data_IF_433262942877
#
_entry.id   IF_433262942877
#
_cell.length_a   1.000
_cell.length_b   1.000
_cell.length_c   1.000
_cell.angle_alpha   90.00
_cell.angle_beta   90.00
_cell.angle_gamma   90.00
#
_symmetry.space_group_name_H-M   'P 1'
#
loop_
_entity.id
_entity.type
_entity.pdbx_description
1 polymer ?
#
# COMPACT_ATOMS: atom_id res chain seq x y z
N UNK A 1 21.34 -12.94 -54.27
CA UNK A 1 22.39 -11.40 -55.18
C UNK A 1 21.81 -10.35 -54.87
N UNK A 2 22.88 -9.71 -54.78
CA UNK A 2 22.75 -7.91 -54.79
C UNK A 2 22.12 -7.61 -53.41
N UNK A 3 23.01 -7.58 -52.19
CA UNK A 3 23.70 -6.47 -51.32
C UNK A 3 22.93 -4.89 -51.76
N UNK A 4 22.51 -4.39 -50.53
CA UNK A 4 22.52 -2.76 -50.80
C UNK A 4 22.62 -2.34 -49.12
N UNK A 5 23.98 -1.63 -49.43
CA UNK A 5 24.70 -0.84 -48.02
C UNK A 5 23.89 0.29 -48.62
N UNK A 6 23.52 0.70 -47.66
CA UNK A 6 23.10 2.35 -47.17
C UNK A 6 24.13 3.03 -46.00
N UNK A 7 24.70 4.18 -46.23
CA UNK A 7 25.83 4.71 -45.55
C UNK A 7 25.43 5.92 -45.21
N UNK A 8 25.42 6.68 -43.62
CA UNK A 8 25.27 7.33 -43.03
C UNK A 8 26.14 8.36 -42.76
N UNK A 9 25.95 9.02 -43.60
CA UNK A 9 26.93 10.11 -43.34
C UNK A 9 27.36 11.37 -42.37
N UNK A 10 27.80 11.15 -41.29
CA UNK A 10 28.20 11.97 -40.16
C UNK A 10 28.13 13.16 -40.06
N UNK A 11 27.76 14.56 -40.38
CA UNK A 11 27.91 16.18 -40.57
C UNK A 11 28.09 16.44 -39.11
N UNK A 12 29.76 16.34 -38.58
CA UNK A 12 30.09 17.43 -37.41
C UNK A 12 30.18 19.00 -37.87
N UNK A 13 29.67 19.77 -37.13
CA UNK A 13 29.31 21.03 -37.48
C UNK A 13 30.36 21.54 -35.78
N UNK A 14 30.93 21.91 -36.18
CA UNK A 14 32.12 22.76 -35.03
C UNK A 14 31.45 24.15 -34.77
N UNK A 15 30.98 24.57 -33.51
CA UNK A 15 30.88 26.09 -33.26
C UNK A 15 31.87 26.66 -32.60
N UNK A 16 32.15 27.57 -32.61
CA UNK A 16 33.63 28.32 -32.01
C UNK A 16 32.95 28.68 -30.78
N UNK A 17 33.93 28.68 -29.51
CA UNK A 17 33.63 29.35 -28.17
C UNK A 17 34.23 30.97 -28.76
N UNK A 18 33.51 31.67 -28.26
CA UNK A 18 33.15 33.17 -27.97
C UNK A 18 33.31 33.44 -26.58
N UNK A 19 34.70 33.43 -26.13
CA UNK A 19 35.08 33.77 -24.53
C UNK A 19 33.73 35.51 -24.29
N UNK A 20 33.30 35.61 -23.01
CA UNK A 20 32.97 36.51 -22.91
C UNK A 20 32.89 37.19 -21.78
N UNK A 21 33.92 37.54 -20.69
CA UNK A 21 34.17 38.23 -19.40
C UNK A 21 33.32 39.38 -19.15
N UNK A 22 32.01 38.89 -18.46
CA UNK A 22 31.52 40.11 -17.45
C UNK A 22 31.25 39.63 -15.99
N UNK A 23 32.02 40.35 -15.06
CA UNK A 23 31.64 40.54 -13.84
C UNK A 23 30.24 41.37 -13.36
N UNK A 24 29.23 40.89 -12.33
CA UNK A 24 28.56 41.19 -12.48
C UNK A 24 27.18 40.34 -11.33
N UNK A 25 27.50 40.73 -10.24
CA UNK A 25 26.11 40.35 -9.24
C UNK A 25 25.70 38.67 -9.08
N UNK A 26 26.01 37.86 -8.47
CA UNK A 26 25.31 36.98 -7.71
C UNK A 26 23.84 37.37 -7.38
N UNK A 27 22.94 37.03 -7.43
CA UNK A 27 21.39 36.67 -7.36
C UNK A 27 21.58 35.58 -7.06
N UNK A 28 21.40 34.85 -5.75
CA UNK A 28 21.05 33.72 -5.62
C UNK A 28 19.97 33.27 -6.59
N UNK A 29 19.96 32.17 -7.35
CA UNK A 29 19.05 31.41 -8.26
C UNK A 29 17.93 30.92 -7.41
N UNK A 30 16.73 31.33 -7.71
CA UNK A 30 15.62 31.01 -6.78
C UNK A 30 15.53 29.38 -6.99
N UNK A 31 15.63 29.05 -6.44
CA UNK A 31 15.42 27.30 -6.78
C UNK A 31 13.90 27.09 -6.86
N UNK A 32 14.27 26.71 -8.18
CA UNK A 32 12.52 26.21 -8.54
C UNK A 32 12.37 24.89 -8.16
N UNK A 33 11.37 25.43 -7.05
CA UNK A 33 10.42 23.50 -6.73
C UNK A 33 10.10 23.17 -8.12
N UNK A 34 10.71 22.26 -8.34
CA UNK A 34 10.01 21.23 -9.41
C UNK A 34 9.07 20.67 -8.35
N UNK A 35 7.76 21.01 -9.09
CA UNK A 35 6.69 20.06 -7.97
C UNK A 35 6.95 18.46 -8.18
N UNK A 36 7.07 18.08 -7.53
CA UNK A 36 7.00 16.82 -7.66
C UNK A 36 5.50 15.59 -8.35
N UNK A 37 4.85 16.18 -9.38
CA UNK A 37 3.91 15.27 -9.71
C UNK A 37 3.25 13.81 -9.15
N UNK A 38 4.14 13.20 -8.81
CA UNK A 38 3.98 11.97 -8.81
C UNK A 38 3.55 11.74 -6.88
N UNK A 39 4.65 12.46 -6.22
CA UNK A 39 4.33 12.88 -4.91
C UNK A 39 3.56 13.69 -4.72
N UNK A 40 2.90 14.57 -5.24
CA UNK A 40 1.54 15.31 -4.76
C UNK A 40 0.50 14.14 -4.92
N UNK A 41 0.69 13.93 -6.28
CA UNK A 41 -0.38 12.66 -6.86
C UNK A 41 -1.01 11.91 -5.30
N UNK A 42 0.38 11.00 -4.52
CA UNK A 42 0.53 10.45 -3.62
C UNK A 42 -0.07 11.02 -2.60
N UNK A 43 -0.12 12.50 -1.77
CA UNK A 43 -0.64 12.95 -1.47
C UNK A 43 -1.99 13.68 -1.14
N UNK A 44 -2.27 13.88 -2.68
CA UNK A 44 -3.48 13.71 -3.06
C UNK A 44 -4.80 12.79 -2.36
N UNK A 45 -3.92 11.21 -2.14
CA UNK A 45 -4.78 10.50 -1.29
C UNK A 45 -5.30 10.47 0.05
N UNK A 46 -4.85 11.55 0.83
CA UNK A 46 -5.28 11.80 1.87
C UNK A 46 -5.33 10.52 2.85
N UNK A 47 -5.77 10.26 3.94
CA UNK A 47 -5.77 9.51 4.66
C UNK A 47 -7.27 8.70 3.85
N UNK A 48 -6.75 7.41 3.84
CA UNK A 48 -7.63 6.64 2.96
C UNK A 48 -7.97 5.51 3.72
N UNK A 49 -9.22 4.27 3.82
CA UNK A 49 -9.62 3.54 4.27
C UNK A 49 -9.88 2.07 3.99
N UNK A 50 -9.17 1.09 4.57
CA UNK A 50 -9.11 -0.68 3.80
C UNK A 50 -10.88 -0.81 3.88
N UNK A 51 -11.28 -1.70 2.60
CA UNK A 51 -12.40 -2.34 3.03
C UNK A 51 -11.72 -3.75 3.55
N UNK A 52 -11.25 -3.90 4.98
CA UNK A 52 -10.43 -5.08 5.31
C UNK A 52 -12.03 -6.16 5.54
N UNK A 53 -11.54 -7.59 5.25
CA UNK A 53 -12.04 -8.77 5.81
C UNK A 53 -13.23 -8.43 4.78
N UNK A 54 -13.38 -8.69 3.31
CA UNK A 54 -14.49 -8.23 2.99
C UNK A 54 -14.16 -9.29 1.39
N UNK A 55 -13.59 -8.85 0.39
CA UNK A 55 -13.22 -9.04 -1.05
C UNK A 55 -12.10 -10.16 -0.91
N UNK A 56 -11.27 -9.58 0.71
CA UNK A 56 -10.04 -10.20 0.49
C UNK A 56 -10.12 -11.47 1.31
N UNK A 57 -11.19 -11.51 2.34
CA UNK A 57 -11.98 -12.86 2.93
C UNK A 57 -11.64 -14.09 2.33
N UNK A 58 -11.59 -15.18 2.90
CA UNK A 58 -11.65 -16.43 2.55
C UNK A 58 -11.69 -17.64 3.24
N UNK A 59 -12.30 -18.99 2.85
CA UNK A 59 -12.74 -20.03 3.37
C UNK A 59 -12.19 -20.99 2.30
N UNK A 60 -11.44 -22.09 2.98
CA UNK A 60 -11.49 -23.68 2.38
C UNK A 60 -11.03 -23.18 0.94
N UNK A 61 -9.64 -22.17 1.14
CA UNK A 61 -8.99 -21.81 -0.18
C UNK A 61 -10.15 -20.80 -1.24
N UNK A 62 -11.44 -20.38 -0.97
CA UNK A 62 -11.87 -19.86 -2.03
C UNK A 62 -12.50 -18.61 -1.52
N UNK A 63 -11.82 -17.18 -1.99
CA UNK A 63 -12.48 -16.19 -1.67
C UNK A 63 -13.95 -15.94 -1.46
N UNK A 64 -14.32 -15.20 -0.50
CA UNK A 64 -15.85 -15.08 0.00
C UNK A 64 -15.91 -13.85 0.58
N UNK A 65 -16.62 -12.53 0.42
CA UNK A 65 -16.79 -11.51 0.81
C UNK A 65 -17.10 -11.39 1.97
N UNK A 66 -18.36 -12.01 2.84
CA UNK A 66 -19.12 -12.56 3.83
C UNK A 66 -18.43 -13.74 4.61
N UNK A 67 -17.84 -14.56 4.27
CA UNK A 67 -16.96 -15.59 5.04
C UNK A 67 -16.92 -15.22 6.27
N UNK A 68 -15.22 -14.04 6.79
CA UNK A 68 -14.98 -13.38 7.80
C UNK A 68 -16.17 -12.28 8.79
N UNK A 69 -17.77 -12.79 8.29
CA UNK A 69 -18.35 -12.21 9.49
C UNK A 69 -18.96 -10.41 8.60
N UNK A 70 -18.20 -9.97 8.13
CA UNK A 70 -18.90 -8.90 7.62
C UNK A 70 -19.88 -8.98 6.45
N UNK A 71 -20.59 -7.67 6.37
CA UNK A 71 -21.87 -7.93 4.97
C UNK A 71 -21.51 -7.72 3.98
N UNK A 72 -22.23 -7.83 3.11
CA UNK A 72 -21.64 -7.37 1.76
C UNK A 72 -21.45 -6.17 1.48
N UNK A 73 -20.70 -5.17 1.10
CA UNK A 73 -20.03 -4.10 0.72
C UNK A 73 -21.68 -3.15 -0.51
N UNK A 74 -22.06 -2.17 0.42
CA UNK A 74 -22.62 -1.57 -0.49
C UNK A 74 -22.65 0.21 -1.01
N UNK A 75 -22.97 0.50 -1.86
CA UNK A 75 -22.70 2.20 -1.97
C UNK A 75 -23.09 2.89 -0.89
N UNK A 76 -23.93 2.39 -0.13
CA UNK A 76 -23.60 3.36 1.36
C UNK A 76 -22.72 3.53 2.26
N UNK A 77 -22.01 1.91 2.06
CA UNK A 77 -20.81 2.07 2.66
C UNK A 77 -19.60 2.91 2.15
N UNK A 78 -19.81 3.06 0.83
CA UNK A 78 -18.51 4.04 0.67
C UNK A 78 -18.84 5.56 0.22
N UNK A 79 -20.52 5.87 0.29
CA UNK A 79 -21.35 7.05 0.55
C UNK A 79 -21.06 7.39 2.38
N UNK A 80 -21.01 6.96 2.93
CA UNK A 80 -20.55 7.07 4.56
C UNK A 80 -18.92 7.17 4.26
N UNK A 81 -18.21 6.66 4.34
CA UNK A 81 -16.33 6.38 3.79
C UNK A 81 -16.17 8.05 3.61
N UNK A 82 -16.97 8.17 2.30
CA UNK A 82 -16.52 9.77 1.60
C UNK A 82 -17.17 10.97 2.79
N UNK A 83 -18.21 10.68 3.28
CA UNK A 83 -19.17 11.28 4.38
C UNK A 83 -18.04 11.84 5.46
N UNK A 84 -17.00 10.42 5.67
CA UNK A 84 -16.37 10.70 6.89
C UNK A 84 -14.81 11.86 6.75
N UNK A 85 -14.84 11.67 5.62
CA UNK A 85 -13.51 12.79 4.78
C UNK A 85 -12.44 11.80 4.69
N UNK A 86 -12.78 10.70 4.38
CA UNK A 86 -11.55 10.14 3.45
C UNK A 86 -11.52 10.18 1.89
N UNK A 87 -10.46 10.26 1.68
CA UNK A 87 -10.20 10.91 -0.25
C UNK A 87 -10.22 9.77 -0.75
N UNK A 88 -9.73 8.21 -0.45
CA UNK A 88 -9.35 7.03 -0.87
C UNK A 88 -9.49 5.78 -0.05
N UNK A 89 -10.06 4.97 -1.05
CA UNK A 89 -10.34 3.46 -0.63
C UNK A 89 -9.26 2.02 -0.57
N UNK A 90 -8.42 1.64 -0.44
CA UNK A 90 -7.74 0.33 -0.63
C UNK A 90 -8.73 -0.87 -0.53
N UNK A 91 -9.30 -1.33 -1.60
CA UNK A 91 -10.42 -2.46 -1.57
C UNK A 91 -9.12 -3.75 -1.86
N UNK A 92 -8.59 -4.46 -1.03
CA UNK A 92 -7.83 -5.63 -1.07
C UNK A 92 -9.02 -6.57 -1.71
N UNK A 93 -8.32 -7.55 -2.70
CA UNK A 93 -9.33 -8.62 -3.48
C UNK A 93 -8.35 -9.94 -3.28
N UNK A 94 -8.90 -11.01 -3.03
CA UNK A 94 -8.24 -12.88 -3.02
C UNK A 94 -8.87 -12.80 -4.17
N UNK A 95 -8.48 -13.56 -5.26
CA UNK A 95 -8.54 -14.26 -5.95
C UNK A 95 -8.83 -15.53 -6.09
N UNK A 96 -8.24 -16.17 -5.21
CA UNK A 96 -7.79 -18.04 -5.38
C UNK A 96 -9.36 -18.30 -5.05
N UNK A 97 -9.67 -19.05 -5.80
CA UNK A 97 -10.85 -20.38 -6.11
C UNK A 97 -11.43 -20.05 -6.98
N UNK A 98 -11.51 -18.59 -7.58
CA UNK A 98 -11.93 -17.90 -8.80
C UNK A 98 -11.05 -18.02 -10.18
N UNK A 99 -9.96 -18.33 -10.12
CA UNK A 99 -9.01 -18.84 -10.95
C UNK A 99 -9.00 -20.26 -11.58
N UNK A 100 -9.25 -19.74 -13.29
CA UNK A 100 -9.40 -21.43 -13.47
C UNK A 100 -8.15 -22.23 -13.83
N UNK A 101 -8.02 -23.03 -14.84
CA UNK A 101 -6.96 -24.26 -14.89
C UNK A 101 -6.12 -23.00 -16.04
N UNK A 102 -5.15 -23.91 -15.86
CA UNK A 102 -4.13 -23.33 -16.98
C UNK A 102 -4.28 -23.77 -18.32
N UNK A 103 -3.88 -23.20 -18.91
CA UNK A 103 -3.17 -22.14 -19.64
C UNK A 103 -3.44 -20.99 -19.51
N UNK A 104 -4.84 -20.52 -19.47
CA UNK A 104 -5.82 -19.50 -19.61
C UNK A 104 -5.86 -18.73 -18.00
N UNK A 105 -5.92 -19.60 -17.30
CA UNK A 105 -6.02 -18.77 -15.99
C UNK A 105 -7.10 -18.20 -15.89
N UNK A 106 -8.51 -18.14 -16.19
CA UNK A 106 -9.75 -17.53 -16.54
C UNK A 106 -10.18 -17.35 -15.09
N UNK A 107 -10.72 -15.77 -14.77
CA UNK A 107 -10.96 -15.00 -13.74
C UNK A 107 -12.11 -15.25 -13.77
N UNK A 108 -13.46 -16.09 -13.11
CA UNK A 108 -14.42 -16.14 -12.98
C UNK A 108 -15.57 -14.83 -13.41
N UNK A 109 -16.34 -14.58 -14.15
CA UNK A 109 -17.07 -13.85 -14.60
C UNK A 109 -17.85 -13.24 -13.36
N UNK A 110 -18.32 -13.66 -12.48
CA UNK A 110 -19.06 -13.72 -11.17
C UNK A 110 -18.21 -12.78 -10.46
N UNK A 111 -17.13 -13.25 -9.76
CA UNK A 111 -16.33 -12.38 -9.04
C UNK A 111 -15.71 -11.37 -9.75
N UNK A 112 -15.02 -11.29 -10.66
CA UNK A 112 -14.55 -9.99 -11.42
C UNK A 112 -15.63 -8.96 -11.67
N UNK A 113 -16.98 -9.41 -11.71
CA UNK A 113 -17.87 -8.57 -11.68
C UNK A 113 -18.39 -7.95 -10.62
N UNK A 114 -18.31 -8.47 -9.67
CA UNK A 114 -18.94 -8.29 -8.63
C UNK A 114 -17.31 -6.99 -7.61
N UNK A 115 -16.10 -7.35 -7.85
CA UNK A 115 -14.97 -6.52 -7.84
C UNK A 115 -15.48 -5.50 -8.58
N UNK A 116 -15.85 -5.15 -9.70
CA UNK A 116 -15.96 -4.09 -10.78
C UNK A 116 -17.09 -3.20 -10.20
N UNK A 117 -18.19 -3.95 -9.47
CA UNK A 117 -19.02 -3.27 -8.85
C UNK A 117 -18.80 -2.20 -7.33
N UNK A 118 -17.94 -3.15 -6.49
CA UNK A 118 -17.71 -2.73 -5.84
C UNK A 118 -16.61 -1.52 -5.95
N UNK A 119 -15.66 -1.25 -6.08
CA UNK A 119 -15.32 -0.29 -7.64
C UNK A 119 -15.80 0.77 -7.77
N UNK A 120 -16.61 0.38 -8.44
CA UNK A 120 -17.58 1.14 -9.08
C UNK A 120 -18.62 2.12 -7.64
N UNK A 121 -18.23 1.31 -6.32
CA UNK A 121 -19.28 2.40 -5.32
C UNK A 121 -18.36 3.28 -4.71
N UNK A 122 -16.81 2.56 -4.79
CA UNK A 122 -16.01 4.19 -4.67
C UNK A 122 -16.09 5.41 -5.04
N UNK A 123 -16.23 5.34 -6.51
CA UNK A 123 -15.41 5.69 -7.25
C UNK A 123 -17.01 6.86 -7.51
N UNK A 124 -18.20 6.19 -7.36
CA UNK A 124 -19.44 7.19 -7.54
C UNK A 124 -19.27 7.68 -6.07
N UNK A 125 -19.00 7.30 -5.11
CA UNK A 125 -18.88 8.24 -3.88
C UNK A 125 -17.57 9.56 -3.73
N UNK A 126 -17.02 9.47 -5.09
CA UNK A 126 -16.03 10.34 -5.21
C UNK A 126 -14.15 10.11 -4.91
N UNK A 127 -14.35 8.84 -4.36
CA UNK A 127 -13.24 8.45 -3.56
C UNK A 127 -11.73 8.00 -4.83
N UNK A 128 -10.85 8.10 -4.33
CA UNK A 128 -10.14 7.39 -5.32
C UNK A 128 -9.66 5.78 -4.85
N UNK A 129 -9.13 4.65 -5.42
CA UNK A 129 -9.21 3.44 -5.29
C UNK A 129 -7.79 2.79 -5.33
N UNK A 130 -7.27 1.99 -4.34
CA UNK A 130 -6.56 0.70 -4.90
C UNK A 130 -6.99 -0.69 -4.95
N UNK A 131 -6.14 -1.37 -5.79
CA UNK A 131 -7.36 -2.88 -5.68
C UNK A 131 -5.96 -3.69 -5.80
N UNK A 132 -5.62 -4.66 -5.69
CA UNK A 132 -4.74 -5.86 -5.43
C UNK A 132 -5.18 -7.15 -5.72
N UNK A 133 -3.60 -7.92 -5.72
CA UNK A 133 -4.15 -9.36 -5.19
C UNK A 133 -3.37 -9.81 -3.68
N UNK A 134 -4.69 -10.09 -3.31
CA UNK A 134 -4.24 -9.69 -1.62
C UNK A 134 -3.69 -11.20 -0.94
N UNK A 135 -4.99 -11.85 -0.24
CA UNK A 135 -4.32 -13.55 0.65
C UNK A 135 -4.20 -14.45 -1.11
N UNK A 136 -3.54 -14.44 -1.46
CA UNK A 136 -3.32 -15.58 -2.80
C UNK A 136 -2.01 -15.94 -2.20
N UNK A 137 -1.51 -15.61 -1.28
CA UNK A 137 0.34 -16.06 -1.28
C UNK A 137 0.26 -17.33 0.04
N UNK A 138 0.89 -18.01 0.39
CA UNK A 138 1.54 -19.23 0.94
C UNK A 138 1.47 -18.78 1.93
N UNK A 139 2.27 -17.78 2.31
CA UNK A 139 2.26 -17.14 3.50
C UNK A 139 1.24 -16.67 4.80
N UNK A 140 -0.04 -16.20 3.61
CA UNK A 140 -0.99 -15.91 4.07
C UNK A 140 -1.78 -16.52 5.34
N UNK A 141 -1.75 -18.44 4.61
CA UNK A 141 -2.13 -19.41 5.24
C UNK A 141 -0.92 -20.07 5.88
N UNK A 142 -1.00 -20.00 7.55
CA UNK A 142 0.28 -20.99 8.34
C UNK A 142 0.04 -22.08 8.17
N UNK A 143 -1.49 -22.74 8.33
CA UNK A 143 -1.42 -24.47 8.29
C UNK A 143 -1.46 -24.70 6.59
N UNK A 144 -0.18 -25.54 6.43
CA UNK A 144 -0.11 -25.80 5.02
C UNK A 144 -1.66 -26.95 4.43
N UNK A 145 -1.82 -27.72 5.66
CA UNK A 145 -3.22 -28.06 5.06
C UNK A 145 -4.61 -27.27 4.77
N UNK A 146 -4.90 -26.32 5.12
CA UNK A 146 -5.44 -25.25 4.58
C UNK A 146 -5.11 -24.26 3.17
N UNK A 147 -3.65 -24.69 2.89
CA UNK A 147 -3.52 -23.52 1.90
C UNK A 147 -3.79 -23.99 -0.01
N UNK A 148 -5.34 -24.31 0.18
CA UNK A 148 -6.01 -24.85 -0.97
C UNK A 148 -6.00 -23.90 -1.90
N UNK A 149 -5.64 -24.03 -3.28
CA UNK A 149 -6.13 -22.46 -4.27
C UNK A 149 -4.87 -21.56 -4.12
N UNK A 150 -4.24 -21.47 -2.99
CA UNK A 150 -3.07 -20.75 -2.55
C UNK A 150 -2.27 -20.92 -3.96
N UNK A 151 -1.50 -19.59 -4.01
CA UNK A 151 -0.77 -19.75 -5.62
C UNK A 151 0.72 -19.53 -5.68
N UNK A 152 0.95 -17.78 -4.32
CA UNK A 152 1.85 -17.02 -4.93
C UNK A 152 3.07 -18.08 -3.27
N UNK A 153 3.75 -19.13 -4.12
CA UNK A 153 4.71 -19.61 -3.52
C UNK A 153 5.82 -19.23 -3.63
N UNK A 154 6.14 -18.02 -2.95
CA UNK A 154 7.35 -17.39 -2.65
C UNK A 154 8.94 -18.21 -2.07
N UNK A 155 8.34 -19.10 -1.21
CA UNK A 155 9.73 -20.06 -0.78
C UNK A 155 10.07 -20.81 -1.76
N UNK A 156 9.03 -21.48 -2.33
CA UNK A 156 9.15 -22.77 -2.97
C UNK A 156 10.08 -22.32 -4.56
N UNK A 157 9.23 -20.97 -4.96
CA UNK A 157 9.74 -20.60 -6.41
C UNK A 157 11.01 -19.80 -6.19
N UNK A 158 11.72 -19.31 -5.03
CA UNK A 158 13.01 -18.83 -4.77
C UNK A 158 13.83 -20.28 -4.80
N UNK A 159 13.27 -21.46 -4.83
CA UNK A 159 14.20 -22.84 -4.94
C UNK A 159 14.15 -23.61 -6.38
N UNK A 160 12.95 -23.46 -6.91
CA UNK A 160 12.58 -23.65 -7.99
C UNK A 160 12.12 -22.79 -9.18
N UNK A 161 13.57 -23.18 -10.44
CA UNK A 161 13.08 -22.08 -11.33
C UNK A 161 11.67 -22.31 -12.22
N UNK A 162 11.56 -23.49 -12.29
CA UNK A 162 10.33 -23.65 -13.43
C UNK A 162 9.35 -23.40 -12.47
N UNK A 163 8.85 -23.48 -11.21
CA UNK A 163 8.01 -23.22 -10.26
C UNK A 163 7.90 -21.34 -10.31
N UNK A 164 8.95 -20.78 -10.39
CA UNK A 164 8.88 -19.37 -10.31
C UNK A 164 8.54 -19.00 -11.46
N UNK A 165 8.83 -19.83 -12.81
CA UNK A 165 8.15 -19.56 -14.26
C UNK A 165 6.47 -19.43 -14.50
N UNK A 166 6.21 -20.56 -13.63
CA UNK A 166 4.94 -21.40 -13.87
C UNK A 166 3.84 -20.28 -13.14
N UNK A 167 4.66 -19.45 -11.99
CA UNK A 167 3.60 -18.10 -11.12
C UNK A 167 3.77 -17.00 -11.91
N UNK A 168 5.13 -16.69 -12.43
CA UNK A 168 4.71 -15.78 -13.52
C UNK A 168 4.11 -15.37 -14.74
N UNK A 169 4.08 -17.00 -15.36
CA UNK A 169 3.15 -16.91 -16.10
C UNK A 169 1.02 -16.64 -15.28
N UNK A 170 0.51 -17.65 -14.62
CA UNK A 170 -0.36 -17.39 -13.70
C UNK A 170 -0.33 -15.41 -13.32
N UNK A 171 0.54 -14.52 -13.05
CA UNK A 171 0.26 -13.36 -12.89
C UNK A 171 0.41 -12.98 -14.00
N UNK A 172 0.76 -12.91 -14.81
CA UNK A 172 1.06 -12.17 -16.88
C UNK A 172 -0.53 -12.56 -16.67
N UNK A 173 -1.46 -13.63 -16.63
CA UNK A 173 -2.68 -13.77 -16.83
C UNK A 173 -3.71 -13.44 -16.35
N UNK A 174 -3.49 -13.70 -14.90
CA UNK A 174 -4.35 -12.94 -13.71
C UNK A 174 -4.58 -11.59 -14.12
N UNK A 175 -3.16 -10.39 -14.26
CA UNK A 175 -2.95 -9.02 -14.09
C UNK A 175 -3.76 -8.78 -15.75
N UNK A 176 -3.40 -9.46 -17.10
CA UNK A 176 -3.59 -9.14 -18.38
C UNK A 176 -5.20 -9.26 -17.80
N UNK A 177 -6.01 -9.72 -17.52
CA UNK A 177 -7.85 -9.87 -17.46
C UNK A 177 -8.26 -8.42 -16.28
N UNK A 178 -7.69 -8.64 -14.95
CA UNK A 178 -7.57 -7.70 -14.09
C UNK A 178 -7.47 -6.42 -14.93
N UNK A 179 -6.58 -6.04 -15.59
CA UNK A 179 -6.15 -4.74 -15.96
C UNK A 179 -6.97 -4.21 -17.06
N UNK A 180 -7.24 -5.22 -18.38
CA UNK A 180 -8.36 -5.03 -19.56
C UNK A 180 -9.50 -4.68 -18.71
N UNK A 181 -10.21 -5.48 -17.88
CA UNK A 181 -11.10 -5.44 -17.12
C UNK A 181 -11.55 -3.86 -16.93
N UNK A 182 -10.44 -3.23 -16.75
CA UNK A 182 -10.58 -1.92 -15.66
C UNK A 182 -9.41 -0.71 -16.62
N UNK A 183 -9.35 -1.04 -17.87
CA UNK A 183 -7.84 -0.53 -18.98
C UNK A 183 -8.77 1.14 -18.91
N UNK A 184 -9.86 1.41 -18.99
CA UNK A 184 -10.89 2.92 -19.47
C UNK A 184 -11.11 3.49 -18.16
N UNK A 185 -11.03 2.96 -17.19
CA UNK A 185 -10.94 3.84 -15.71
C UNK A 185 -9.82 4.58 -15.68
N UNK A 186 -10.24 6.04 -15.03
CA UNK A 186 -9.21 6.84 -14.75
C UNK A 186 -8.11 6.95 -14.02
N UNK A 187 -7.69 7.72 -14.14
CA UNK A 187 -6.65 8.31 -12.95
C UNK A 187 -6.40 7.75 -11.33
N UNK A 188 -8.19 7.94 -11.22
CA UNK A 188 -8.45 7.52 -9.64
C UNK A 188 -8.74 6.06 -8.94
N UNK A 189 -8.09 4.89 -10.24
CA UNK A 189 -8.03 4.12 -10.00
C UNK A 189 -6.70 3.50 -10.07
N UNK A 190 -5.70 2.83 -8.99
CA UNK A 190 -4.56 2.63 -9.21
C UNK A 190 -4.55 1.28 -8.37
N UNK A 191 -3.68 0.49 -9.21
CA UNK A 191 -3.18 -1.06 -8.97
C UNK A 191 -1.67 -0.85 -8.45
N UNK A 192 -1.93 -2.28 -7.30
CA UNK A 192 -0.97 -2.81 -6.30
C UNK A 192 -0.95 -4.23 -6.65
N UNK A 193 0.45 -4.43 -6.89
CA UNK A 193 0.58 -5.88 -8.05
C UNK A 193 0.51 -6.66 -6.68
N UNK A 194 0.78 -6.93 -5.20
CA UNK A 194 0.33 -8.17 -4.69
C UNK A 194 0.27 -7.38 -3.08
N UNK A 195 0.18 -7.65 -2.07
CA UNK A 195 -0.02 -7.72 -0.78
C UNK A 195 1.50 -8.07 0.04
N UNK A 196 1.01 -8.64 0.95
CA UNK A 196 1.78 -9.44 1.86
C UNK A 196 2.59 -10.60 1.84
N UNK A 197 3.33 -10.52 0.65
CA UNK A 197 4.24 -11.96 0.14
C UNK A 197 5.35 -12.24 1.56
N UNK A 198 5.27 -13.12 1.58
CA UNK A 198 5.96 -13.91 2.81
C UNK A 198 5.99 -15.54 2.76
N UNK A 199 7.29 -16.45 3.35
CA UNK A 199 7.45 -17.82 3.49
C UNK A 199 6.50 -17.97 4.93
N UNK A 200 5.17 -16.94 5.52
CA UNK A 200 4.71 -17.61 6.41
C UNK A 200 5.09 -17.25 8.03
N UNK A 201 6.37 -16.71 7.97
CA UNK A 201 7.32 -16.29 8.99
C UNK A 201 7.56 -14.63 9.12
N UNK A 202 6.63 -13.59 8.46
CA UNK A 202 6.59 -12.38 9.14
C UNK A 202 7.90 -11.39 9.01
N UNK A 203 8.85 -12.05 7.96
CA UNK A 203 10.33 -11.17 7.78
C UNK A 203 11.11 -11.82 8.78
N UNK A 204 10.64 -13.00 9.22
CA UNK A 204 11.59 -13.78 11.01
C UNK A 204 12.53 -15.07 10.13
N UNK A 205 11.88 -15.76 8.52
CA UNK A 205 11.77 -17.17 8.10
C UNK A 205 13.66 -17.04 7.59
N UNK A 206 13.20 -17.81 6.50
CA UNK A 206 14.43 -18.12 5.44
C UNK A 206 14.85 -17.17 4.62
N UNK A 207 14.19 -15.95 4.39
CA UNK A 207 14.46 -14.96 3.58
C UNK A 207 15.56 -14.71 3.93
N UNK A 208 15.70 -14.17 5.70
CA UNK A 208 16.96 -13.63 6.08
C UNK A 208 18.37 -14.47 5.84
N UNK A 209 18.18 -15.58 5.52
CA UNK A 209 19.53 -16.53 5.49
C UNK A 209 19.40 -17.55 3.73
N UNK A 210 18.44 -17.17 3.33
CA UNK A 210 18.56 -17.89 1.49
C UNK A 210 19.24 -16.65 0.31
N UNK A 211 20.09 -16.11 0.76
CA UNK A 211 20.99 -14.85 0.33
C UNK A 211 20.21 -14.17 -0.61
N UNK A 212 19.63 -13.66 0.16
CA UNK A 212 18.11 -12.71 -0.59
C UNK A 212 17.16 -13.39 -2.02
N UNK A 213 17.21 -14.61 -1.67
CA UNK A 213 16.33 -15.48 -2.89
C UNK A 213 15.42 -15.00 -3.08
N UNK A 214 14.55 -14.96 -2.57
CA UNK A 214 13.50 -14.25 -2.24
C UNK A 214 12.41 -12.96 -2.53
N UNK A 215 13.83 -12.05 -2.09
CA UNK A 215 13.62 -11.19 -1.93
C UNK A 215 13.74 -10.76 -3.82
N UNK A 216 14.33 -10.78 -4.33
CA UNK A 216 14.64 -11.64 -5.82
C UNK A 216 13.20 -11.66 -6.84
N UNK A 217 12.86 -12.84 -6.48
CA UNK A 217 11.96 -13.62 -6.70
C UNK A 217 10.48 -12.73 -6.64
N UNK A 218 10.38 -12.01 -5.58
CA UNK A 218 9.44 -11.06 -5.18
C UNK A 218 9.46 -9.34 -6.18
N UNK A 219 11.05 -9.48 -6.55
CA UNK A 219 10.98 -8.02 -7.86
C UNK A 219 10.99 -8.96 -8.85
N UNK A 220 11.44 -9.89 -9.05
CA UNK A 220 10.94 -10.27 -10.14
C UNK A 220 9.41 -10.36 -10.61
N UNK A 221 8.63 -10.89 -9.73
CA UNK A 221 7.30 -11.09 -10.07
C UNK A 221 6.15 -9.73 -9.97
N UNK A 222 6.93 -8.57 -9.38
CA UNK A 222 6.59 -6.93 -9.70
C UNK A 222 6.71 -6.24 -10.57
N UNK A 223 7.91 -6.84 -11.31
CA UNK A 223 8.38 -6.20 -12.68
C UNK A 223 7.64 -6.95 -13.59
N UNK A 224 7.25 -8.31 -13.85
CA UNK A 224 6.15 -9.14 -14.54
C UNK A 224 4.98 -8.54 -14.29
N UNK A 225 3.86 -8.12 -13.34
CA UNK A 225 2.77 -7.23 -13.17
C UNK A 225 2.91 -5.53 -13.62
N UNK A 226 4.03 -5.42 -13.39
CA UNK A 226 3.77 -3.91 -13.85
C UNK A 226 4.21 -4.10 -15.73
N UNK A 227 4.93 -5.21 -16.32
CA UNK A 227 4.70 -5.28 -17.46
C UNK A 227 3.79 -5.16 -18.37
N UNK A 228 3.00 -6.60 -17.73
CA UNK A 228 1.64 -6.64 -18.28
C UNK A 228 0.28 -5.76 -18.43
N UNK A 229 0.63 -4.86 -17.00
CA UNK A 229 -0.01 -3.76 -17.16
C UNK A 229 0.02 -2.75 -17.78
N UNK A 230 1.47 -2.58 -17.96
CA UNK A 230 1.17 -1.47 -19.11
C UNK A 230 0.75 -1.94 -20.90
N UNK A 231 1.41 -3.42 -20.59
CA UNK A 231 1.38 -3.88 -22.13
C UNK A 231 -0.44 -4.33 -22.74
N UNK A 232 -1.52 -3.89 -21.43
CA UNK A 232 -3.01 -3.75 -21.77
C UNK A 232 -3.33 -2.64 -22.27
N UNK A 233 -2.68 -1.61 -22.47
CA UNK A 233 -2.55 0.14 -22.67
C UNK A 233 -4.00 0.99 -22.42
N UNK A 234 -4.54 1.30 -23.10
CA UNK A 234 -5.69 2.17 -22.73
C UNK A 234 -5.43 3.24 -21.31
N UNK A 235 -5.85 3.68 -20.52
CA UNK A 235 -5.19 4.03 -19.36
C UNK A 235 -3.97 3.27 -18.63
N UNK A 236 -4.29 2.32 -18.88
CA UNK A 236 -3.41 1.57 -17.56
C UNK A 236 -1.27 2.02 -18.13
N UNK A 237 -1.44 2.40 -19.47
CA UNK A 237 -0.10 2.85 -20.30
C UNK A 237 0.12 4.04 -18.93
N UNK A 238 -0.69 4.44 -18.53
CA UNK A 238 0.09 5.71 -17.56
C UNK A 238 -0.32 5.61 -15.99
N UNK A 239 -1.48 4.56 -15.84
CA UNK A 239 -1.65 4.15 -14.28
C UNK A 239 -0.55 4.49 -13.46
N UNK A 240 -0.83 5.02 -11.99
CA UNK A 240 -0.11 4.37 -10.76
C UNK A 240 -0.12 3.11 -10.36
N UNK A 241 0.74 2.42 -10.15
CA UNK A 241 1.40 0.85 -9.65
C UNK A 241 1.97 1.13 -8.25
N UNK A 242 0.87 0.46 -7.67
CA UNK A 242 2.01 0.27 -5.82
C UNK A 242 2.71 -1.20 -6.33
N UNK A 243 3.75 -0.97 -5.46
CA UNK A 243 4.85 -2.16 -5.70
C UNK A 243 5.04 -2.49 -4.28
N UNK A 244 5.16 -3.30 -4.00
CA UNK A 244 5.22 -3.88 -2.21
C UNK A 244 6.73 -4.85 -2.21
N UNK A 245 7.39 -3.97 -0.99
CA UNK A 245 8.88 -5.03 -0.68
C UNK A 245 8.31 -6.86 0.25
N UNK A 246 9.13 -6.64 0.57
CA UNK A 246 8.78 -8.19 1.43
C UNK A 246 7.62 -7.92 2.59
N UNK A 247 7.07 -9.13 2.37
CA UNK A 247 5.86 -8.81 3.43
C UNK A 247 5.22 -7.17 3.94
N UNK A 248 5.39 -6.16 2.50
CA UNK A 248 5.01 -4.63 2.89
C UNK A 248 6.26 -4.00 4.45
N UNK A 249 6.95 -5.09 4.71
CA UNK A 249 7.52 -3.87 6.29
C UNK A 249 8.65 -3.10 5.78
N UNK A 250 8.50 -1.76 6.22
CA UNK A 250 9.11 -0.88 5.66
C UNK A 250 11.18 -1.03 5.46
N UNK A 251 11.11 -1.69 6.45
CA UNK A 251 13.36 -1.79 6.66
C UNK A 251 13.02 -2.98 5.49
N UNK A 252 12.92 -3.96 5.52
CA UNK A 252 12.76 -5.22 4.39
C UNK A 252 12.42 -4.36 2.84
N UNK A 253 11.61 -3.53 2.79
CA UNK A 253 11.32 -2.43 1.70
C UNK A 253 12.61 -1.58 1.22
N UNK A 254 12.71 -1.01 2.28
CA UNK A 254 14.24 0.06 2.25
C UNK A 254 15.30 -0.48 1.69
N UNK A 255 15.60 -2.04 1.93
CA UNK A 255 17.16 -2.64 1.88
C UNK A 255 17.11 -3.09 0.71
N UNK A 256 16.20 -4.10 0.68
CA UNK A 256 15.93 -5.23 -0.65
C UNK A 256 14.75 -5.00 -2.26
N UNK A 257 14.02 -3.69 -1.73
CA UNK A 257 13.01 -3.43 -2.77
C UNK A 257 13.90 -3.06 -3.89
N UNK A 258 13.86 -3.56 -5.28
CA UNK A 258 13.79 -3.19 -6.64
C UNK A 258 13.13 -2.74 -6.99
N UNK A 259 12.87 -0.93 -7.50
CA UNK A 259 11.76 -0.87 -8.36
C UNK A 259 11.90 -1.19 -9.85
N UNK A 260 10.29 -2.04 -9.83
CA UNK A 260 10.53 -2.23 -11.06
C UNK A 260 10.94 -1.21 -12.57
N UNK A 261 11.33 -1.64 -13.35
CA UNK A 261 11.57 -1.10 -14.72
C UNK A 261 9.89 -0.66 -15.18
N UNK A 262 10.19 0.67 -15.51
CA UNK A 262 9.18 1.39 -16.09
C UNK A 262 9.01 2.02 -16.93
N UNK A 263 8.25 1.95 -18.31
CA UNK A 263 8.70 3.36 -19.75
C UNK A 263 7.75 4.52 -19.19
N UNK A 264 6.65 4.70 -18.72
CA UNK A 264 6.52 5.42 -17.69
C UNK A 264 6.55 6.28 -16.67
N UNK A 265 7.73 7.15 -16.67
CA UNK A 265 8.45 7.77 -15.62
C UNK A 265 7.51 8.26 -14.64
N UNK A 266 7.62 8.14 -13.22
CA UNK A 266 7.00 8.78 -12.37
C UNK A 266 5.54 8.19 -11.93
N UNK A 267 5.61 6.59 -12.23
CA UNK A 267 4.42 6.05 -12.10
C UNK A 267 4.38 4.78 -11.26
N UNK A 268 5.21 4.42 -10.66
CA UNK A 268 5.37 3.59 -9.83
C UNK A 268 5.64 4.46 -8.11
N UNK A 269 4.93 3.81 -7.40
CA UNK A 269 4.74 4.29 -6.15
C UNK A 269 5.44 2.63 -4.87
N UNK A 270 5.18 2.87 -3.86
CA UNK A 270 6.34 2.23 -2.88
C UNK A 270 5.01 1.75 -1.86
N UNK A 271 4.71 0.50 -2.10
CA UNK A 271 3.69 0.00 -0.58
C UNK A 271 4.53 -0.92 0.20
N UNK A 272 4.24 0.20 1.45
CA UNK A 272 4.29 -0.41 3.19
C UNK A 272 3.44 -0.35 3.71
N UNK A 273 3.36 -1.75 4.64
CA UNK A 273 2.55 -1.49 5.42
C UNK A 273 3.31 -1.45 7.48
N UNK A 274 2.42 -1.34 8.27
CA UNK A 274 3.01 -0.48 9.32
C UNK A 274 1.77 -0.44 10.17
N UNK A 275 2.13 -1.65 11.55
CA UNK A 275 1.03 -2.17 12.83
C UNK A 275 2.10 -1.55 14.32
N UNK A 276 3.14 -1.16 13.59
CA UNK A 276 4.35 -1.07 14.58
C UNK A 276 4.35 0.27 15.77
N UNK A 277 4.72 -1.05 17.12
CA UNK A 277 4.82 -1.96 17.29
C UNK A 277 3.59 -2.95 17.44
N UNK A 278 3.55 -4.19 16.80
CA UNK A 278 2.62 -4.99 16.69
C UNK A 278 1.75 -5.33 17.73
N UNK A 279 2.61 -5.95 19.17
CA UNK A 279 1.88 -5.95 20.40
C UNK A 279 1.54 -4.96 21.46
N UNK A 280 1.10 -3.50 20.69
CA UNK A 280 0.76 -2.11 20.96
C UNK A 280 -0.75 -2.41 19.54
N UNK A 281 -0.12 -2.52 18.35
CA UNK A 281 -1.04 -1.42 17.62
C UNK A 281 -2.21 -2.78 16.97
N UNK A 282 -1.15 -4.02 17.08
CA UNK A 282 -2.23 -5.09 16.60
C UNK A 282 -2.91 -6.45 17.56
N UNK A 283 -2.09 -6.58 18.04
CA UNK A 283 -2.37 -7.42 19.25
C UNK A 283 -3.13 -6.65 20.10
N UNK A 284 -2.74 -5.42 20.96
CA UNK A 284 -2.99 -4.78 22.18
C UNK A 284 -2.84 -5.35 23.34
N UNK A 285 -1.70 -6.30 23.18
CA UNK A 285 -0.66 -6.77 24.61
C UNK A 285 -0.73 -5.98 25.51
N UNK A 286 0.28 -4.96 24.85
CA UNK A 286 0.41 -3.30 25.82
C UNK A 286 -0.90 -2.31 25.43
N UNK A 287 -0.80 -1.96 26.58
CA UNK A 287 -2.17 -1.19 26.79
C UNK A 287 -1.86 0.76 26.43
N UNK A 288 -0.33 1.00 26.29
CA UNK A 288 -0.22 2.33 26.47
C UNK A 288 1.24 2.01 25.40
N UNK A 289 1.76 3.30 24.80
CA UNK A 289 2.23 3.74 23.41
C UNK A 289 3.18 5.43 24.38
N UNK A 290 4.36 5.43 23.41
CA UNK A 290 5.27 6.56 23.61
C UNK A 290 5.49 6.81 24.67
N UNK A 291 6.65 7.96 24.91
CA UNK A 291 7.54 8.40 26.21
C UNK A 291 6.68 8.35 27.17
N UNK A 292 5.57 8.95 27.62
CA UNK A 292 4.63 8.72 28.66
C UNK A 292 4.33 7.78 29.07
N UNK A 293 4.19 6.38 28.28
CA UNK A 293 3.64 4.94 28.63
C UNK A 293 4.13 4.45 29.77
N UNK A 294 3.73 3.55 30.58
CA UNK A 294 3.91 2.48 30.92
C UNK A 294 3.93 1.45 31.33
N UNK A 295 3.07 0.87 30.62
CA UNK A 295 2.57 -0.75 30.22
C UNK A 295 2.44 -0.44 28.44
N UNK A 296 4.03 -0.44 28.08
CA UNK A 296 5.00 -0.16 26.89
C UNK A 296 5.59 -1.80 26.11
N UNK A 297 5.41 -1.83 25.12
CA UNK A 297 6.53 -2.45 24.59
C UNK A 297 7.12 -2.60 24.55
N UNK A 298 8.62 -3.56 25.55
CA UNK A 298 10.28 -3.34 25.67
C UNK A 298 10.82 -2.67 24.57
N UNK A 299 11.49 -1.84 24.55
CA UNK A 299 12.91 -1.17 23.67
C UNK A 299 12.32 -1.01 22.56
N UNK A 300 11.48 -0.11 22.86
CA UNK A 300 11.61 1.55 22.06
C UNK A 300 10.59 1.65 20.85
N UNK A 301 9.49 0.88 21.11
CA UNK A 301 8.73 1.56 19.70
C UNK A 301 7.75 2.61 20.20
N UNK A 302 8.61 3.91 20.12
CA UNK A 302 8.07 4.75 20.14
C UNK A 302 7.95 5.73 19.13
N UNK A 303 7.85 7.32 19.85
CA UNK A 303 7.61 8.35 18.66
C UNK A 303 8.86 8.66 18.05
N UNK A 304 9.89 8.20 18.65
CA UNK A 304 11.42 8.06 17.85
C UNK A 304 11.48 7.32 16.84
N UNK A 305 11.18 6.51 16.86
CA UNK A 305 11.35 5.19 16.20
C UNK A 305 10.30 5.13 14.81
N UNK A 306 8.98 5.60 15.44
CA UNK A 306 8.53 5.65 14.28
C UNK A 306 8.94 6.97 13.37
N UNK A 307 9.20 8.46 13.66
CA UNK A 307 9.88 8.66 12.91
C UNK A 307 10.93 9.18 12.27
N UNK A 308 12.18 7.98 12.88
CA UNK A 308 13.15 7.71 12.27
C UNK A 308 13.43 5.99 11.16
N UNK A 309 11.71 5.12 10.76
CA UNK A 309 11.58 4.55 9.86
C UNK A 309 10.47 6.30 8.93
N UNK A 310 9.84 6.36 8.81
CA UNK A 310 9.12 7.31 7.84
C UNK A 310 10.53 8.10 7.38
N UNK A 311 11.42 8.76 8.17
CA UNK A 311 12.85 9.65 7.84
C UNK A 311 13.62 8.62 6.51
N UNK A 312 13.81 7.47 7.02
CA UNK A 312 14.06 6.37 6.24
C UNK A 312 13.78 6.25 4.93
N UNK A 313 12.71 6.14 5.00
CA UNK A 313 11.31 5.93 3.80
C UNK A 313 11.64 7.23 2.84
N UNK A 314 11.75 8.02 3.28
CA UNK A 314 11.39 9.70 3.13
C UNK A 314 12.85 9.83 1.97
N UNK A 315 13.71 9.47 2.86
CA UNK A 315 15.44 9.28 2.28
C UNK A 315 15.78 8.76 1.05
N UNK A 316 15.23 7.40 1.25
CA UNK A 316 15.26 6.36 0.11
C UNK A 316 14.91 6.92 -0.69
N UNK A 317 13.22 7.24 -1.12
CA UNK A 317 12.36 7.10 -1.84
C UNK A 317 11.54 8.49 -2.16
N UNK A 318 10.81 9.44 -1.12
CA UNK A 318 9.75 10.69 -0.87
C UNK A 318 10.86 11.67 -2.08
N UNK A 319 11.98 11.57 -1.18
CA UNK A 319 13.00 12.75 -1.40
C UNK A 319 13.35 12.90 -3.05
N UNK A 320 13.56 11.90 -3.20
CA UNK A 320 13.81 11.22 -4.98
C UNK A 320 12.75 11.46 -5.79
N UNK A 321 11.65 11.48 -5.22
CA UNK A 321 10.43 12.02 -6.00
C UNK A 321 9.67 10.61 -6.30
N UNK A 322 9.65 9.34 -5.38
CA UNK A 322 9.08 8.07 -5.34
C UNK A 322 8.24 8.00 -4.51
N UNK A 323 6.94 8.25 -5.04
CA UNK A 323 5.72 8.14 -3.95
C UNK A 323 5.95 6.87 -2.98
N UNK A 324 5.46 7.11 -1.68
CA UNK A 324 4.79 5.91 -0.74
C UNK A 324 3.99 5.92 0.08
N UNK A 325 3.51 5.21 0.45
CA UNK A 325 1.97 4.92 0.84
C UNK A 325 1.81 3.86 1.65
N UNK A 326 1.45 4.21 3.01
CA UNK A 326 1.01 3.00 3.70
C UNK A 326 -0.18 2.55 3.18
N UNK A 327 -0.21 1.13 2.91
CA UNK A 327 -1.36 0.44 2.54
C UNK A 327 -2.36 -0.11 3.43
N UNK A 328 -1.10 -0.35 4.61
CA UNK A 328 -2.13 -0.74 6.04
C UNK A 328 -1.38 0.16 6.79
N UNK A 329 -2.24 0.68 8.19
CA UNK A 329 -2.28 0.79 9.20
C UNK A 329 -3.23 1.12 10.11
N UNK A 330 -2.95 0.66 11.42
CA UNK A 330 -4.11 0.76 12.30
C UNK A 330 -3.88 0.40 13.69
N UNK A 331 -5.06 0.68 14.77
CA UNK A 331 -4.63 0.44 16.15
C UNK A 331 -6.11 -0.05 16.56
N UNK A 332 -6.20 -1.02 17.05
CA UNK A 332 -7.31 -1.62 18.08
C UNK A 332 -7.96 -0.83 18.90
N UNK A 333 -8.81 -1.40 18.99
CA UNK A 333 -9.77 -0.65 20.10
C UNK A 333 -9.56 -1.39 21.44
N UNK A 334 -9.53 -0.41 22.28
CA UNK A 334 -9.17 -0.75 23.73
C UNK A 334 -10.37 -0.93 24.91
N UNK A 335 -10.76 -1.41 26.02
CA UNK A 335 -11.62 -1.89 27.00
C UNK A 335 -11.65 -1.21 28.12
N UNK A 336 -10.21 0.09 28.20
CA UNK A 336 -9.92 0.82 29.35
C UNK A 336 -9.82 2.52 28.30
N UNK A 337 -10.79 3.59 29.36
CA UNK A 337 -10.93 4.82 28.71
C UNK A 337 -8.77 4.85 29.10
N UNK A 338 -8.40 4.50 29.50
CA UNK A 338 -6.64 4.88 29.55
C UNK A 338 -5.95 4.55 28.39
N UNK A 339 -6.35 3.51 28.24
CA UNK A 339 -6.09 2.69 27.06
C UNK A 339 -5.87 3.19 25.74
N UNK A 340 -7.65 3.21 25.26
CA UNK A 340 -8.82 4.20 24.32
C UNK A 340 -7.89 5.51 23.83
N UNK A 341 -7.48 6.25 25.35
CA UNK A 341 -6.48 7.94 25.33
C UNK A 341 -4.95 7.85 24.52
N UNK A 342 -4.15 6.70 25.06
CA UNK A 342 -3.32 6.47 24.22
C UNK A 342 -3.49 5.65 22.92
N UNK A 343 -4.48 4.66 22.61
CA UNK A 343 -4.83 4.40 20.81
C UNK A 343 -5.05 6.12 20.11
N UNK A 344 -6.13 7.13 20.75
CA UNK A 344 -6.05 8.31 20.77
C UNK A 344 -4.98 8.73 20.03
N UNK A 345 -4.26 9.11 21.04
CA UNK A 345 -2.64 9.72 20.67
C UNK A 345 -1.87 8.73 19.85
N UNK A 346 -2.07 8.00 19.75
CA UNK A 346 -0.76 6.67 18.87
C UNK A 346 -1.50 7.16 17.03
N UNK A 347 -2.62 7.33 17.22
CA UNK A 347 -3.08 7.68 15.90
C UNK A 347 -3.16 8.80 15.20
N UNK A 348 -3.44 9.88 16.23
CA UNK A 348 -3.09 11.62 15.69
C UNK A 348 -1.37 11.74 15.49
N UNK A 349 -0.56 11.07 16.42
CA UNK A 349 0.59 11.25 16.16
C UNK A 349 1.25 9.97 14.80
N UNK A 350 0.86 9.17 14.48
CA UNK A 350 1.31 8.46 13.34
C UNK A 350 0.78 9.56 11.99
N UNK A 351 -0.44 9.67 12.23
CA UNK A 351 -1.06 10.74 11.13
C UNK A 351 -0.68 11.59 10.44
N UNK A 352 -0.39 12.60 11.61
CA UNK A 352 0.04 14.09 10.99
C UNK A 352 1.87 13.47 10.97
N UNK A 353 3.09 12.60 11.53
CA UNK A 353 3.80 11.80 10.91
C UNK A 353 3.88 11.72 9.53
N UNK A 354 3.20 11.07 8.93
CA UNK A 354 2.77 10.39 7.74
C UNK A 354 2.43 11.59 6.57
N UNK A 355 1.58 12.71 7.36
CA UNK A 355 1.33 13.93 6.67
C UNK A 355 2.78 14.29 6.33
N UNK A 356 3.85 14.71 7.54
CA UNK A 356 5.06 15.44 7.41
C UNK A 356 5.82 15.33 6.60
N UNK A 357 6.05 13.77 6.34
CA UNK A 357 6.70 12.67 5.48
C UNK A 357 6.13 12.79 4.37
N UNK A 358 5.25 13.21 4.07
CA UNK A 358 3.91 13.04 2.39
C UNK A 358 3.79 11.73 1.89
N UNK A 359 3.51 11.09 2.72
CA UNK A 359 2.85 9.69 2.92
C UNK A 359 2.00 9.23 3.17
N UNK A 360 0.62 8.82 2.47
CA UNK A 360 -0.57 8.56 2.84
C UNK A 360 -0.50 7.12 3.36
N UNK A 361 -1.83 6.88 4.34
CA UNK A 361 -2.00 6.21 5.02
C UNK A 361 -3.46 5.69 5.12
N UNK A 362 -3.98 3.98 4.74
CA UNK A 362 -4.88 3.58 4.85
C UNK A 362 -5.27 2.53 5.87
N UNK A 363 -6.39 3.33 6.71
CA UNK A 363 -6.26 2.36 8.18
C UNK A 363 -6.83 1.32 7.57
N UNK A 364 -6.59 0.44 8.34
CA UNK A 364 -7.00 -1.17 8.45
C UNK A 364 -8.42 -1.05 9.06
N UNK A 365 -9.31 -1.46 8.49
CA UNK A 365 -10.51 -1.48 8.79
C UNK A 365 -11.28 -3.34 8.68
N UNK A 366 -11.44 -3.79 9.73
CA UNK A 366 -11.73 -4.97 9.24
C UNK A 366 -13.20 -5.39 9.82
N UNK A 367 -13.83 -4.06 10.04
CA UNK A 367 -15.40 -3.98 10.41
C UNK A 367 -15.78 -4.81 11.82
N UNK A 368 -15.09 -5.15 12.44
CA UNK A 368 -15.05 -6.18 13.80
C UNK A 368 -15.62 -4.76 15.29
N UNK A 369 -16.48 -5.26 15.41
CA UNK A 369 -17.05 -4.95 16.63
C UNK A 369 -16.58 -5.33 18.13
N UNK A 370 -15.49 -5.40 18.40
CA UNK A 370 -14.95 -6.17 19.76
C UNK A 370 -13.41 -5.20 20.34
N UNK A 371 -13.11 -5.51 21.36
CA UNK A 371 -11.75 -4.79 21.87
C UNK A 371 -10.71 -6.10 21.60
N UNK A 372 -9.14 -5.17 21.74
CA UNK A 372 -8.30 -6.16 21.48
C UNK A 372 -7.84 -6.53 20.27
N UNK A 373 -7.15 -7.63 20.20
CA UNK A 373 -6.71 -8.52 19.24
C UNK A 373 -7.24 -8.30 17.63
N UNK A 374 -7.03 -8.21 16.86
CA UNK A 374 -7.75 -8.02 15.51
C UNK A 374 -8.85 -7.47 15.40
N UNK A 375 -9.31 -6.59 16.44
CA UNK A 375 -10.10 -4.75 17.00
C UNK A 375 -10.21 -3.85 16.24
N UNK A 376 -10.30 -3.59 14.73
CA UNK A 376 -9.71 -1.84 13.89
C UNK A 376 -11.13 -1.53 13.23
N UNK A 377 -12.23 -2.49 13.62
CA UNK A 377 -13.42 -1.83 13.08
C UNK A 377 -13.75 -0.69 13.41
N UNK A 378 -14.24 0.20 12.26
CA UNK A 378 -14.33 1.77 12.53
C UNK A 378 -15.62 2.29 11.74
N UNK A 379 -15.99 1.20 10.78
CA UNK A 379 -17.40 1.59 10.17
C UNK A 379 -17.80 0.23 9.72
N UNK A 380 -19.14 -0.12 9.68
CA UNK A 380 -19.62 -1.31 9.48
C UNK A 380 -19.95 -1.30 8.12
N UNK A 381 -19.41 -2.32 7.09
CA UNK A 381 -19.46 -2.55 6.05
C UNK A 381 -20.56 -2.61 5.01
N UNK A 382 -21.73 -3.06 5.95
CA UNK A 382 -22.93 -3.43 5.28
C UNK A 382 -23.83 -2.17 5.05
N UNK A 383 -23.61 -0.73 6.24
CA UNK A 383 -24.42 -0.19 6.63
C UNK A 383 -24.06 1.19 6.36
N UNK A 384 -22.60 1.66 6.64
CA UNK A 384 -21.68 2.39 6.57
C UNK A 384 -22.26 3.62 8.00
N UNK A 385 -22.26 2.10 8.90
CA UNK A 385 -22.78 3.23 10.34
C UNK A 385 -21.29 2.99 11.46
N UNK A 386 -20.84 3.98 11.68
CA UNK A 386 -19.49 3.81 13.01
C UNK A 386 -19.69 2.64 14.01
N UNK A 387 -18.68 2.29 14.14
CA UNK A 387 -18.81 1.09 15.38
C UNK A 387 -17.80 1.75 15.99
N UNK A 388 -18.69 1.51 17.54
CA UNK A 388 -18.10 1.84 19.14
C UNK A 388 -17.55 3.75 18.71
N UNK A 389 -16.65 4.02 18.98
CA UNK A 389 -16.11 5.55 19.31
C UNK A 389 -15.89 5.74 17.48
N UNK A 390 -16.20 4.67 16.80
CA UNK A 390 -15.35 5.44 15.54
C UNK A 390 -15.67 6.65 14.73
N UNK A 391 -16.65 6.77 14.88
CA UNK A 391 -16.47 8.32 14.42
C UNK A 391 -15.64 9.58 14.90
N UNK A 392 -15.03 9.28 16.55
CA UNK A 392 -14.36 9.97 17.11
C UNK A 392 -12.74 9.66 16.55
N UNK A 393 -12.20 8.64 16.07
CA UNK A 393 -11.12 8.03 15.32
C UNK A 393 -10.70 8.51 14.61
N UNK A 394 -12.05 8.51 13.44
CA UNK A 394 -12.21 8.43 11.75
C UNK A 394 -12.08 10.75 12.01
N UNK A 395 -12.24 11.12 12.85
CA UNK A 395 -12.65 12.71 12.86
C UNK A 395 -11.23 12.89 13.08
N UNK A 396 -10.55 12.22 14.25
CA UNK A 396 -8.81 12.66 14.80
C UNK A 396 -7.82 12.60 13.51
N UNK A 397 -8.18 11.10 13.22
CA UNK A 397 -7.17 11.01 11.75
C UNK A 397 -7.17 11.79 10.54
N UNK A 398 -8.34 12.20 10.36
CA UNK A 398 -8.61 12.86 9.19
C UNK A 398 -8.35 14.47 9.60
N UNK A 399 -8.70 14.81 11.02
CA UNK A 399 -7.54 16.44 11.57
C UNK A 399 -6.22 16.25 11.23
N UNK A 400 -5.72 15.34 11.61
CA UNK A 400 -4.43 14.95 12.22
C UNK A 400 -3.51 15.19 10.46
N UNK A 401 -4.12 14.41 9.62
CA UNK A 401 -3.66 14.85 8.21
C UNK A 401 -3.99 15.86 7.35
N UNK A 402 -4.95 16.59 7.62
CA UNK A 402 -5.74 17.62 7.00
C UNK A 402 -5.44 19.03 7.72
N UNK A 403 -5.14 19.26 9.21
CA UNK A 403 -4.60 20.10 9.80
C UNK A 403 -3.44 21.20 9.22
N UNK A 404 -3.63 22.60 8.76
CA UNK A 404 -3.10 23.05 8.58
C UNK A 404 -2.14 24.73 9.35
N UNK A 405 -2.78 24.46 10.89
CA UNK A 405 -2.40 24.94 11.78
C UNK A 405 -1.17 25.05 11.98
N UNK A 406 -0.22 26.01 11.84
CA UNK A 406 1.21 26.15 12.10
C UNK A 406 1.87 25.65 12.96
N UNK A 407 0.69 26.13 14.54
CA UNK A 407 1.01 25.33 15.86
C UNK A 407 0.48 23.86 15.86
N UNK A 408 0.26 23.35 15.33
CA UNK A 408 -0.61 21.80 15.06
C UNK A 408 0.99 21.06 14.45
N UNK A 409 2.01 20.60 15.39
CA UNK A 409 3.52 19.87 14.92
C UNK A 409 3.03 18.83 15.91
N UNK A 410 3.75 17.82 15.29
CA UNK A 410 4.73 16.62 16.22
C UNK A 410 4.55 16.91 17.41
N UNK A 411 5.46 17.79 17.59
CA UNK A 411 5.84 18.18 19.09
C UNK A 411 4.71 18.56 19.69
N UNK A 412 3.64 19.47 19.58
CA UNK A 412 2.54 20.10 19.61
C UNK A 412 1.99 18.65 20.15
N UNK A 413 1.60 17.77 19.67
CA UNK A 413 0.40 16.46 20.06
C UNK A 413 1.96 15.70 20.79
N UNK A 414 3.32 15.97 20.70
CA UNK A 414 3.99 15.03 22.02
C UNK A 414 4.02 15.37 23.28
N UNK A 415 3.84 16.60 23.63
CA UNK A 415 3.75 17.57 24.39
C UNK A 415 2.23 17.39 25.62
N UNK A 416 1.09 16.45 24.44
CA UNK A 416 0.29 16.72 25.00
C UNK A 416 -0.07 15.06 25.02
N UNK A 417 0.79 14.22 25.31
CA UNK A 417 0.29 12.73 25.73
C UNK A 417 -0.26 12.22 26.52
N UNK A 418 -0.88 11.48 26.81
CA UNK A 418 -1.75 10.71 28.21
C UNK A 418 -0.33 10.37 29.21
N UNK A 419 -0.94 10.61 30.68
CA UNK A 419 0.24 10.63 31.71
C UNK A 419 1.07 12.10 32.16
N UNK A 420 0.58 12.66 31.35
CA UNK A 420 1.88 14.31 31.38
C UNK A 420 1.03 15.22 32.49
#
# INVERSE_FOLDING_TARGET
MKQLALAILLLLVARPLLASCASGNDVPAKQETTTNEAVDFAVSLGMGWNLGNSLDAHANGESNETCWGNSAATQKTFNAVAKAGFKSVRIPVTWMGHIGNAPEYRIEKAWMDRVAEVVGYAHKAGLKVIINIHHDGFGAETDANKRYNHWLDLAGAAKDEALNQQIKLKLTMVWMQIATRFQNEGEWLIFETLNEIQDGKWGQGDNLTDGGAQYRVLNEWNQTCVDIIRATGGNNATRYIGVPGYVCQPHLTIDHLVLPKDETPNRIMVAVHSYDPWDYAGSGKYSEWGHTGKDVVPDKADEKTYTDMLSSLYNKYVSKGIPVYFGEFGCVHRSTEKAENFRKYYLEYVCKAMRDYKMPGFFWDNGYNKTGDDAFGLINHGNGSFIANGKEIVNLMINAWGNTDPAYTLESIYNRAPNK
#
